data_IF_894229506864
#
_entry.id   IF_894229506864
#
_cell.length_a   1.000
_cell.length_b   1.000
_cell.length_c   1.000
_cell.angle_alpha   90.00
_cell.angle_beta   90.00
_cell.angle_gamma   90.00
#
_symmetry.space_group_name_H-M   'P 1'
#
loop_
_entity.id
_entity.type
_entity.pdbx_description
1 polymer ?
#
# COMPACT_ATOMS: atom_id res chain seq x y z
N UNK A 1 -11.28 23.65 -10.33
CA UNK A 1 -10.00 22.73 -9.57
C UNK A 1 -8.76 22.73 -10.03
N UNK A 2 -7.95 22.89 -10.88
CA UNK A 2 -6.93 22.25 -11.60
C UNK A 2 -5.76 23.32 -11.00
N UNK A 3 -6.97 24.79 -10.70
CA UNK A 3 -5.37 25.90 -10.24
C UNK A 3 -5.40 25.68 -8.90
N UNK A 4 -6.02 25.44 -7.83
CA UNK A 4 -5.68 24.86 -6.33
C UNK A 4 -4.67 24.18 -6.56
N UNK A 5 -4.80 22.63 -7.01
CA UNK A 5 -3.60 21.41 -7.31
C UNK A 5 -2.23 21.69 -7.73
N UNK A 6 -2.38 22.49 -8.65
CA UNK A 6 -1.06 23.25 -9.37
C UNK A 6 -0.59 24.48 -7.91
N UNK A 7 -1.20 24.89 -7.39
CA UNK A 7 -0.47 25.91 -6.59
C UNK A 7 -0.01 25.06 -5.12
N UNK A 8 -1.01 24.04 -4.76
CA UNK A 8 -0.17 22.95 -3.88
C UNK A 8 0.64 22.37 -3.89
N UNK A 9 0.80 22.11 -5.70
CA UNK A 9 1.99 21.15 -5.96
C UNK A 9 3.34 21.41 -5.89
N UNK A 10 2.85 23.22 -6.25
CA UNK A 10 4.40 24.01 -6.00
C UNK A 10 4.93 24.38 -4.27
N UNK A 11 3.54 24.88 -4.01
CA UNK A 11 3.79 24.96 -2.72
C UNK A 11 4.82 23.48 -1.71
N UNK A 12 4.34 22.25 -2.30
CA UNK A 12 4.76 21.16 -1.57
C UNK A 12 6.19 21.04 -2.26
N UNK A 13 6.38 21.33 -3.35
CA UNK A 13 7.91 21.26 -4.11
C UNK A 13 8.55 21.99 -3.02
N UNK A 14 8.34 23.12 -3.14
CA UNK A 14 9.18 24.21 -2.33
C UNK A 14 9.36 23.80 -1.16
N UNK A 15 8.62 23.21 -0.53
CA UNK A 15 9.16 22.72 1.41
C UNK A 15 9.53 21.88 1.11
N UNK A 16 9.35 21.30 0.21
CA UNK A 16 10.95 19.60 -0.19
C UNK A 16 12.59 20.54 -0.31
N UNK A 17 12.44 21.13 -1.54
CA UNK A 17 13.64 22.05 -1.40
C UNK A 17 14.22 22.26 -0.35
N UNK A 18 13.39 23.65 0.31
CA UNK A 18 13.72 24.12 1.05
C UNK A 18 14.28 23.18 2.74
N UNK A 19 13.84 22.02 2.41
CA UNK A 19 14.34 20.99 3.69
C UNK A 19 15.30 20.42 3.29
N UNK A 20 15.56 20.04 1.70
CA UNK A 20 16.85 19.59 1.48
C UNK A 20 17.96 20.45 1.54
N UNK A 21 17.97 21.55 0.60
CA UNK A 21 18.74 22.55 1.04
C UNK A 21 19.40 22.83 2.11
N UNK A 22 18.61 23.28 3.26
CA UNK A 22 18.87 23.18 4.70
C UNK A 22 19.97 22.36 5.52
N UNK A 23 19.74 21.15 4.65
CA UNK A 23 20.20 20.14 4.98
C UNK A 23 21.66 20.00 4.07
N UNK A 24 22.18 20.69 3.40
CA UNK A 24 23.06 20.75 2.02
C UNK A 24 23.35 19.92 1.55
N UNK A 25 21.89 19.19 0.91
CA UNK A 25 21.61 17.90 0.22
C UNK A 25 21.57 17.89 -1.06
N UNK A 26 22.53 17.63 -2.21
CA UNK A 26 21.66 18.13 -3.32
C UNK A 26 21.20 16.48 -3.87
N UNK A 27 20.36 17.06 -4.91
CA UNK A 27 19.50 15.95 -5.38
C UNK A 27 19.84 14.32 -5.69
N UNK A 28 21.18 14.21 -6.32
CA UNK A 28 22.03 13.11 -6.29
C UNK A 28 21.95 12.57 -5.15
N UNK A 29 22.18 13.23 -3.30
CA UNK A 29 22.39 12.51 -2.41
C UNK A 29 21.40 11.98 -2.38
N UNK A 30 20.03 12.92 -2.26
CA UNK A 30 18.84 11.97 -1.88
C UNK A 30 18.63 10.50 -3.19
N UNK A 31 18.83 10.85 -4.30
CA UNK A 31 18.68 9.63 -4.74
C UNK A 31 19.19 8.46 -4.69
N UNK A 32 20.64 8.83 -4.79
CA UNK A 32 21.77 7.51 -3.66
C UNK A 32 20.57 6.95 -2.35
N UNK A 33 20.31 7.43 -1.67
CA UNK A 33 20.00 7.20 -0.26
C UNK A 33 18.48 6.64 -0.42
N UNK A 34 17.77 7.25 -1.31
CA UNK A 34 16.28 6.65 -1.40
C UNK A 34 15.91 5.94 -2.49
N UNK A 35 16.76 6.07 -3.50
CA UNK A 35 16.48 5.42 -4.83
C UNK A 35 15.36 5.60 -5.47
N UNK A 36 14.90 6.88 -5.39
CA UNK A 36 14.46 7.53 -6.31
C UNK A 36 14.67 8.06 -6.93
N UNK A 37 14.38 8.22 -8.89
CA UNK A 37 15.13 8.65 -9.81
C UNK A 37 14.99 9.89 -9.40
N UNK A 38 16.61 10.69 -10.16
CA UNK A 38 16.80 12.17 -9.78
C UNK A 38 15.59 13.08 -10.95
N UNK A 39 14.86 12.38 -11.72
CA UNK A 39 14.11 13.24 -12.49
C UNK A 39 12.46 12.90 -12.00
N UNK A 40 12.70 11.97 -11.04
CA UNK A 40 11.03 12.17 -10.36
C UNK A 40 11.30 13.59 -9.00
N UNK A 41 12.08 13.16 -8.09
CA UNK A 41 13.23 14.34 -7.42
C UNK A 41 12.42 15.71 -7.93
N UNK A 42 13.15 15.82 -9.03
CA UNK A 42 13.27 16.73 -9.74
C UNK A 42 11.70 17.82 -10.28
N UNK A 43 10.82 16.88 -10.50
CA UNK A 43 9.00 16.62 -10.94
C UNK A 43 8.54 16.85 -9.31
N UNK A 44 9.14 16.13 -8.40
CA UNK A 44 8.53 16.86 -7.10
C UNK A 44 8.45 18.05 -6.75
N UNK A 45 9.85 18.61 -6.36
CA UNK A 45 10.21 19.61 -6.42
C UNK A 45 9.65 21.10 -7.02
N UNK A 46 9.67 20.37 -8.57
CA UNK A 46 8.94 21.76 -9.25
C UNK A 46 7.13 21.54 -9.76
N UNK A 47 7.19 20.61 -8.69
CA UNK A 47 5.17 20.47 -8.29
C UNK A 47 4.52 19.93 -9.70
N UNK A 48 5.55 19.02 -10.25
CA UNK A 48 5.22 18.54 -11.82
C UNK A 48 4.44 17.22 -12.10
N UNK A 49 4.11 16.86 -10.91
CA UNK A 49 3.04 15.77 -10.82
C UNK A 49 2.76 14.95 -12.30
N UNK A 50 2.27 15.89 -13.26
CA UNK A 50 2.58 15.16 -14.75
C UNK A 50 3.56 14.63 -15.50
N UNK A 51 4.52 14.56 -14.65
CA UNK A 51 6.08 14.17 -15.68
C UNK A 51 6.53 12.68 -14.73
N UNK A 52 5.07 12.53 -13.77
CA UNK A 52 5.82 11.28 -12.76
C UNK A 52 4.77 9.81 -13.01
N UNK A 53 5.80 9.18 -13.80
CA UNK A 53 4.83 7.91 -14.31
C UNK A 53 3.57 7.71 -13.94
N UNK A 54 3.15 7.42 -12.62
CA UNK A 54 2.34 7.00 -12.06
C UNK A 54 1.90 7.57 -10.80
N UNK A 55 0.37 8.21 -10.33
CA UNK A 55 0.35 9.20 -9.25
C UNK A 55 0.19 8.27 -8.34
N UNK A 56 0.34 6.95 -8.09
CA UNK A 56 0.62 5.96 -7.25
C UNK A 56 1.50 5.87 -6.65
N UNK A 57 2.50 6.41 -7.20
CA UNK A 57 4.34 5.62 -7.21
C UNK A 57 4.72 7.28 -6.50
N UNK A 58 3.92 8.52 -6.91
CA UNK A 58 4.03 9.63 -6.62
C UNK A 58 3.92 10.17 -4.91
N UNK A 59 2.84 9.86 -4.74
CA UNK A 59 2.20 9.41 -3.35
C UNK A 59 3.48 8.91 -2.31
N UNK A 60 4.02 7.39 -2.76
CA UNK A 60 5.13 6.84 -1.81
C UNK A 60 6.20 7.48 -2.16
N UNK A 61 6.53 7.77 -3.24
CA UNK A 61 8.04 8.45 -3.22
C UNK A 61 7.86 9.76 -2.34
N UNK A 62 6.82 10.63 -2.68
CA UNK A 62 6.86 12.07 -1.39
C UNK A 62 6.79 11.77 0.04
N UNK A 63 6.15 10.29 0.01
CA UNK A 63 6.02 9.81 1.88
C UNK A 63 8.09 9.84 1.79
N UNK A 64 8.02 8.55 1.23
CA UNK A 64 9.69 8.16 1.18
C UNK A 64 10.61 9.49 1.44
N UNK A 65 11.02 10.08 0.29
CA UNK A 65 11.28 11.83 0.58
C UNK A 65 10.99 12.89 1.61
N UNK A 66 9.89 12.44 2.45
CA UNK A 66 9.76 13.37 3.46
C UNK A 66 10.37 12.54 4.62
N UNK A 67 10.36 11.09 4.76
CA UNK A 67 11.50 10.20 5.85
C UNK A 67 12.88 10.77 5.76
N UNK A 68 13.12 10.45 4.42
CA UNK A 68 14.70 11.22 4.56
C UNK A 68 15.35 12.37 4.72
N UNK A 69 14.26 13.33 4.38
CA UNK A 69 14.12 14.87 5.14
C UNK A 69 13.47 14.87 6.62
N UNK A 70 13.63 13.63 7.58
CA UNK A 70 12.83 13.92 9.00
C UNK A 70 11.51 14.82 8.58
N UNK A 71 10.78 14.69 7.53
CA UNK A 71 9.43 15.50 7.99
C UNK A 71 8.16 13.79 7.95
N UNK A 72 7.09 14.31 8.50
CA UNK A 72 6.11 13.92 8.41
C UNK A 72 5.46 13.73 7.32
N UNK A 73 5.27 12.48 6.47
CA UNK A 73 4.89 13.02 5.14
C UNK A 73 3.51 12.68 5.33
N UNK A 74 3.01 12.43 6.01
CA UNK A 74 1.50 11.94 6.12
C UNK A 74 0.68 13.38 6.59
N UNK A 75 1.23 13.81 7.66
CA UNK A 75 1.04 15.31 8.26
C UNK A 75 1.13 16.14 7.11
N UNK A 76 2.30 16.28 6.12
CA UNK A 76 2.30 16.92 5.15
C UNK A 76 1.04 16.97 4.15
N UNK A 77 1.16 15.81 3.46
CA UNK A 77 0.04 15.47 2.49
C UNK A 77 -1.41 15.66 3.28
N UNK A 78 -2.23 15.69 4.87
CA UNK A 78 -2.97 16.38 5.08
C UNK A 78 -3.02 17.85 5.26
N UNK A 79 -1.86 18.28 5.04
CA UNK A 79 -1.89 20.03 4.63
C UNK A 79 -2.15 20.28 3.34
N UNK A 80 -1.92 19.65 2.86
CA UNK A 80 -2.49 19.50 0.92
C UNK A 80 -3.85 18.80 0.24
N UNK A 81 -4.55 18.96 0.87
CA UNK A 81 -5.97 18.12 1.09
C UNK A 81 -6.38 18.04 -0.63
N UNK A 82 -5.92 18.91 -1.97
CA UNK A 82 -6.28 18.82 -2.89
C UNK A 82 -5.09 17.67 -3.44
N UNK A 83 -4.35 17.65 -3.32
CA UNK A 83 -2.85 16.77 -3.76
C UNK A 83 -3.75 15.39 -2.81
N UNK A 84 -4.17 15.12 -1.90
CA UNK A 84 -4.53 14.19 -1.35
C UNK A 84 -5.73 13.72 -1.84
N UNK A 85 -6.45 14.14 -2.24
CA UNK A 85 -7.41 13.71 -3.07
C UNK A 85 -7.53 13.36 -5.01
N UNK A 86 -6.20 13.76 -5.24
CA UNK A 86 -5.75 13.03 -6.63
C UNK A 86 -5.16 11.89 -6.02
N UNK A 87 -4.59 11.79 -5.33
CA UNK A 87 -3.72 10.31 -4.96
C UNK A 87 -4.53 9.50 -4.44
N UNK A 88 -5.80 9.76 -4.08
CA UNK A 88 -6.93 9.06 -3.35
C UNK A 88 -8.18 8.42 -4.82
N UNK A 89 -8.36 9.75 -5.51
CA UNK A 89 -8.90 9.60 -6.42
C UNK A 89 -7.90 8.57 -7.54
N UNK A 90 -6.94 8.57 -8.00
CA UNK A 90 -5.96 7.57 -8.58
C UNK A 90 -5.94 6.11 -7.95
N UNK A 91 -5.45 6.11 -6.77
CA UNK A 91 -5.40 4.79 -6.31
C UNK A 91 -6.83 4.10 -6.47
N UNK A 92 -8.42 4.45 -6.00
CA UNK A 92 -9.17 4.04 -6.03
C UNK A 92 -9.62 3.46 -7.85
N UNK A 93 -9.78 4.43 -8.58
CA UNK A 93 -9.60 4.01 -10.22
C UNK A 93 -8.60 2.66 -10.54
N UNK A 94 -7.10 2.66 -9.84
CA UNK A 94 -6.66 1.62 -9.90
C UNK A 94 -7.03 0.39 -9.30
N UNK A 95 -7.11 0.27 -8.63
CA UNK A 95 -8.30 -0.50 -7.30
C UNK A 95 -9.38 -1.09 -8.34
N UNK A 96 -10.04 -0.11 -8.80
CA UNK A 96 -11.40 -0.88 -9.26
C UNK A 96 -10.91 -1.78 -10.80
N UNK A 97 -9.66 -1.44 -11.24
CA UNK A 97 -9.28 -2.24 -12.08
C UNK A 97 -8.86 -3.33 -11.97
N UNK A 98 -7.83 -3.25 -10.31
CA UNK A 98 -7.60 -4.67 -9.87
C UNK A 98 -9.10 -5.46 -9.45
N UNK A 99 -9.75 -4.74 -8.86
CA UNK A 99 -11.12 -5.70 -8.41
C UNK A 99 -11.90 -6.08 -9.75
N UNK A 100 -12.01 -5.66 -11.09
CA UNK A 100 -12.36 -5.96 -12.00
C UNK A 100 -11.39 -7.51 -12.73
N UNK A 101 -10.18 -7.14 -12.31
CA UNK A 101 -9.01 -8.54 -12.61
C UNK A 101 -9.33 -9.48 -11.74
N UNK A 102 -9.59 -8.98 -10.71
CA UNK A 102 -9.82 -10.26 -9.41
C UNK A 102 -10.96 -11.29 -9.66
N UNK A 103 -12.53 -10.22 -10.55
CA UNK A 103 -13.17 -10.69 -10.85
C UNK A 103 -13.41 -11.36 -12.20
N UNK A 104 -11.98 -11.67 -13.24
CA UNK A 104 -11.78 -11.90 -14.42
C UNK A 104 -10.14 -13.06 -14.31
N UNK A 105 -10.11 -13.03 -12.59
CA UNK A 105 -8.73 -13.77 -13.10
C UNK A 105 -8.45 -14.58 -11.16
N UNK A 106 -8.73 -15.54 -11.22
CA UNK A 106 -8.53 -16.59 -10.75
C UNK A 106 -7.40 -16.93 -10.54
N UNK A 107 -5.85 -16.25 -9.66
CA UNK A 107 -4.58 -16.89 -9.44
C UNK A 107 -5.12 -17.08 -7.95
N UNK A 108 -5.45 -18.54 -7.55
CA UNK A 108 -5.26 -19.25 -6.09
C UNK A 108 -3.73 -19.14 -5.64
N UNK A 109 -3.94 -18.48 -4.55
CA UNK A 109 -2.72 -17.79 -3.57
C UNK A 109 -2.40 -19.21 -2.92
N UNK A 110 -1.34 -19.84 -3.00
CA UNK A 110 -1.62 -21.56 -1.94
C UNK A 110 -1.00 -21.34 -0.72
N UNK A 111 -1.08 -20.61 0.11
CA UNK A 111 -0.74 -19.99 1.16
C UNK A 111 -2.19 -20.24 1.78
N UNK A 112 -3.39 -19.82 1.51
CA UNK A 112 -4.04 -19.80 2.29
C UNK A 112 -4.99 -21.14 2.27
N UNK A 113 -5.04 -22.87 1.16
CA UNK A 113 -5.40 -23.60 0.67
C UNK A 113 -4.63 -24.62 2.03
N UNK A 114 -3.25 -24.42 2.50
CA UNK A 114 -2.59 -25.20 3.37
C UNK A 114 -3.34 -24.96 4.44
N UNK A 115 -4.25 -23.98 5.25
CA UNK A 115 -4.30 -23.85 6.12
C UNK A 115 -6.17 -24.53 6.70
N UNK A 116 -6.80 -24.15 5.16
CA UNK A 116 -7.68 -24.97 5.63
C UNK A 116 -7.92 -26.47 5.36
N UNK A 117 -6.71 -27.31 4.47
CA UNK A 117 -6.78 -28.69 4.63
C UNK A 117 -6.38 -28.99 5.96
N UNK A 118 -5.88 -28.43 6.52
CA UNK A 118 -5.14 -28.68 8.29
C UNK A 118 -6.36 -28.63 8.74
N UNK A 119 -7.69 -27.79 8.60
CA UNK A 119 -8.67 -27.71 9.61
C UNK A 119 -9.67 -28.99 8.73
N UNK A 120 -9.72 -29.38 7.63
CA UNK A 120 -10.01 -30.41 7.50
C UNK A 120 -9.91 -31.90 8.00
N UNK A 121 -8.17 -31.99 8.24
CA UNK A 121 -8.18 -33.32 8.52
C UNK A 121 -8.28 -32.54 9.98
N UNK A 122 -8.67 -31.95 11.19
CA UNK A 122 -8.89 -32.04 12.07
C UNK A 122 -10.57 -32.56 12.50
N UNK A 123 -11.41 -31.73 11.60
CA UNK A 123 -13.19 -32.13 11.45
C UNK A 123 -12.83 -33.52 11.18
N UNK A 124 -12.33 -34.80 10.33
CA UNK A 124 -12.17 -35.71 10.35
C UNK A 124 -11.79 -36.71 11.41
N UNK A 125 -10.80 -36.16 12.29
CA UNK A 125 -10.57 -36.64 13.26
C UNK A 125 -11.65 -36.72 14.45
N UNK A 126 -12.36 -35.56 14.11
CA UNK A 126 -13.24 -35.35 15.61
C UNK A 126 -14.31 -35.91 15.28
N UNK A 127 -14.86 -36.43 13.72
CA UNK A 127 -15.97 -37.60 13.58
C UNK A 127 -15.36 -38.39 13.48
N UNK A 128 -14.88 -39.09 13.65
CA UNK A 128 -13.96 -40.26 13.66
C UNK A 128 -13.94 -40.77 15.39
N UNK A 129 -13.53 -39.96 16.08
CA UNK A 129 -13.50 -40.02 17.58
C UNK A 129 -15.09 -40.34 18.42
N UNK A 130 -15.76 -38.69 17.71
CA UNK A 130 -17.25 -39.30 18.19
C UNK A 130 -17.78 -40.23 18.25
N UNK A 131 -17.39 -40.99 16.50
CA UNK A 131 -18.63 -42.05 16.17
C UNK A 131 -17.36 -43.37 17.15
N UNK A 132 -16.42 -43.84 17.41
CA UNK A 132 -15.55 -44.73 17.76
C UNK A 132 -16.25 -44.42 19.57
N UNK A 133 -16.50 -43.62 20.48
CA UNK A 133 -16.48 -43.07 21.48
C UNK A 133 -18.37 -43.94 21.64
N UNK A 134 -19.02 -43.25 20.64
CA UNK A 134 -20.31 -43.74 20.31
C UNK A 134 -20.91 -45.32 20.09
N UNK A 135 -19.73 -45.88 19.68
CA UNK A 135 -19.70 -47.27 19.51
C UNK A 135 -19.16 -48.13 20.23
N UNK A 136 -18.40 -47.76 21.29
CA UNK A 136 -17.60 -48.02 22.14
C UNK A 136 -18.60 -48.21 23.42
N UNK A 137 -19.53 -46.89 23.58
CA UNK A 137 -20.71 -46.99 24.77
C UNK A 137 -21.75 -47.84 24.47
N UNK A 138 -22.38 -47.88 23.05
CA UNK A 138 -23.19 -49.02 22.55
C UNK A 138 -22.45 -50.81 22.72
N UNK A 139 -21.52 -50.80 22.73
CA UNK A 139 -20.90 -52.28 23.15
C UNK A 139 -21.24 -52.81 24.32
N UNK A 140 -20.74 -51.77 25.64
CA UNK A 140 -21.12 -51.94 27.12
C UNK A 140 -22.57 -51.86 27.67
N UNK A 141 -23.23 -51.87 26.75
CA UNK A 141 -24.96 -51.58 27.08
C UNK A 141 -25.17 -51.33 28.63
N UNK A 142 -24.80 -49.80 28.88
CA UNK A 142 -24.93 -49.30 30.20
C UNK A 142 -26.18 -48.06 29.88
N UNK A 143 -26.93 -48.41 29.32
CA UNK A 143 -28.14 -48.03 30.27
C UNK A 143 -29.22 -48.27 28.94
#
# INVERSE_FOLDING_TARGET
MSEHVHKELLHLGEVFRSQREERALSLKDVEAATSIRLSALEAIEAGHLGKLISPVYAQGFMKKYAAFLDMDGDRLLKEHPYVLKIFQEFSDQNMDMLLDLESMGGRNSPEKAIRSWLNLGWAGVFVVGAACIWWLGNLFNLF
#
